data_IF_068806749310
#
_entry.id   IF_068806749310
#
_cell.length_a   1.000
_cell.length_b   1.000
_cell.length_c   1.000
_cell.angle_alpha   90.00
_cell.angle_beta   90.00
_cell.angle_gamma   90.00
#
_symmetry.space_group_name_H-M   'P 1'
#
loop_
_entity.id
_entity.type
_entity.pdbx_description
1 polymer ?
#
# COMPACT_ATOMS: atom_id res chain seq x y z
N UNK A 1 -76.21 9.52 -2.96
CA UNK A 1 -75.68 10.56 -3.08
C UNK A 1 -74.22 10.23 -3.07
N UNK A 2 -73.19 10.33 -3.65
CA UNK A 2 -73.18 10.40 -5.39
C UNK A 2 -72.56 9.24 -5.62
N UNK A 3 -72.57 8.51 -7.06
CA UNK A 3 -71.96 7.98 -7.87
C UNK A 3 -70.48 8.08 -8.36
N UNK A 4 -69.95 7.50 -9.06
CA UNK A 4 -69.36 7.37 -10.48
C UNK A 4 -67.73 7.34 -10.56
N UNK A 5 -67.98 5.94 -11.49
CA UNK A 5 -66.57 6.15 -12.56
C UNK A 5 -65.59 4.96 -12.15
N UNK A 6 -66.26 3.96 -12.48
CA UNK A 6 -65.41 2.25 -13.17
C UNK A 6 -65.23 3.26 -14.64
N UNK A 7 -64.16 2.89 -15.43
CA UNK A 7 -63.77 2.82 -16.67
C UNK A 7 -63.14 4.00 -17.43
N UNK A 8 -61.40 3.17 -17.52
CA UNK A 8 -60.60 3.47 -18.82
C UNK A 8 -59.71 3.48 -17.73
N UNK A 9 -58.33 2.19 -18.63
CA UNK A 9 -57.96 2.48 -19.56
C UNK A 9 -57.34 1.26 -20.16
N UNK A 10 -58.02 -0.05 -21.30
CA UNK A 10 -57.47 -0.59 -21.50
C UNK A 10 -56.78 -0.21 -23.14
N UNK A 11 -55.73 -0.43 -24.02
CA UNK A 11 -55.21 -0.12 -24.78
C UNK A 11 -53.93 1.13 -24.94
N UNK A 12 -52.62 0.55 -24.95
CA UNK A 12 -51.24 0.34 -25.94
C UNK A 12 -50.31 0.36 -25.11
N UNK A 13 -49.56 -0.76 -25.64
CA UNK A 13 -48.82 -0.26 -26.77
C UNK A 13 -48.77 -1.41 -26.97
N UNK A 14 -48.50 -1.37 -28.81
CA UNK A 14 -47.71 -2.92 -29.80
C UNK A 14 -46.17 -2.28 -29.49
N UNK A 15 -45.39 -3.48 -29.02
CA UNK A 15 -43.53 -2.93 -29.49
C UNK A 15 -43.77 -3.40 -30.61
N UNK A 16 -42.60 -2.56 -31.47
CA UNK A 16 -42.56 -2.80 -32.89
C UNK A 16 -40.94 -3.59 -32.96
N UNK A 17 -41.75 -5.08 -33.39
CA UNK A 17 -40.27 -5.67 -34.01
C UNK A 17 -38.78 -4.90 -34.22
N UNK A 18 -38.00 -4.92 -33.33
CA UNK A 18 -36.92 -4.53 -33.24
C UNK A 18 -36.22 -5.29 -34.94
N UNK A 19 -35.24 -4.61 -35.56
CA UNK A 19 -34.77 -5.33 -36.92
C UNK A 19 -33.79 -7.08 -36.17
N UNK A 20 -34.15 -8.02 -36.72
CA UNK A 20 -33.24 -9.45 -36.67
C UNK A 20 -31.59 -9.04 -36.23
N UNK A 21 -31.06 -8.98 -35.12
CA UNK A 21 -29.59 -9.30 -35.02
C UNK A 21 -29.45 -10.32 -35.60
N UNK A 22 -28.37 -10.24 -36.77
CA UNK A 22 -27.58 -11.26 -37.30
C UNK A 22 -27.09 -11.74 -36.47
N UNK A 23 -27.43 -13.04 -36.73
CA UNK A 23 -26.28 -14.38 -36.01
C UNK A 23 -25.15 -14.00 -36.01
N UNK A 24 -24.11 -14.06 -34.96
CA UNK A 24 -22.79 -14.22 -34.86
C UNK A 24 -22.21 -15.82 -35.75
N UNK A 25 -21.80 -15.16 -36.78
CA UNK A 25 -21.17 -16.18 -37.24
C UNK A 25 -20.64 -16.57 -36.76
N UNK A 26 -20.28 -18.47 -36.33
CA UNK A 26 -19.50 -19.12 -35.82
C UNK A 26 -18.18 -18.89 -36.07
N UNK A 27 -16.91 -18.51 -35.73
CA UNK A 27 -15.63 -18.70 -36.25
C UNK A 27 -15.17 -20.38 -36.57
N UNK A 28 -14.94 -20.19 -37.73
CA UNK A 28 -14.83 -21.63 -38.36
C UNK A 28 -13.55 -22.73 -37.46
N UNK A 29 -13.60 -23.75 -37.32
CA UNK A 29 -12.75 -24.45 -36.38
C UNK A 29 -11.09 -24.17 -36.95
N UNK A 30 -10.46 -23.57 -36.19
CA UNK A 30 -9.28 -23.26 -36.34
C UNK A 30 -8.88 -25.30 -35.99
N UNK A 31 -8.17 -26.03 -37.66
CA UNK A 31 -7.45 -26.90 -36.96
C UNK A 31 -6.17 -26.70 -35.99
N UNK A 32 -6.24 -28.13 -35.18
CA UNK A 32 -5.04 -28.06 -34.44
C UNK A 32 -3.56 -27.85 -34.82
N UNK A 33 -3.03 -26.82 -34.61
CA UNK A 33 -1.64 -26.50 -34.82
C UNK A 33 -0.73 -27.79 -33.58
N UNK A 34 0.31 -27.79 -34.62
CA UNK A 34 1.12 -29.21 -34.12
C UNK A 34 1.83 -28.66 -33.28
N UNK A 35 2.45 -29.38 -32.37
CA UNK A 35 3.26 -29.55 -31.67
C UNK A 35 4.63 -28.88 -32.09
N UNK A 36 5.01 -28.19 -31.73
CA UNK A 36 6.87 -27.69 -32.56
C UNK A 36 7.33 -28.44 -31.46
N UNK A 37 7.97 -29.28 -31.92
CA UNK A 37 9.43 -29.62 -30.72
C UNK A 37 10.24 -28.60 -30.47
N UNK A 38 10.46 -28.06 -29.52
CA UNK A 38 11.58 -27.09 -29.07
C UNK A 38 12.52 -27.34 -28.74
N UNK A 39 13.70 -27.95 -29.01
CA UNK A 39 14.51 -28.07 -28.83
C UNK A 39 15.56 -27.58 -27.74
N UNK A 40 15.62 -28.45 -26.55
CA UNK A 40 16.69 -28.09 -25.70
C UNK A 40 17.82 -28.12 -26.21
N UNK A 41 18.64 -26.81 -26.16
CA UNK A 41 19.56 -26.36 -25.85
C UNK A 41 20.08 -25.38 -24.95
N UNK A 42 20.82 -26.60 -23.87
CA UNK A 42 21.15 -26.27 -22.42
C UNK A 42 22.25 -25.31 -22.38
N UNK A 43 22.15 -24.05 -22.14
CA UNK A 43 23.16 -23.25 -21.79
C UNK A 43 23.86 -23.68 -20.80
N UNK A 44 24.97 -24.52 -20.94
CA UNK A 44 26.30 -24.94 -20.20
C UNK A 44 27.19 -23.34 -19.80
N UNK A 45 27.38 -23.41 -18.03
CA UNK A 45 28.61 -23.37 -17.24
C UNK A 45 28.84 -21.85 -17.80
N UNK A 46 28.61 -20.97 -17.33
CA UNK A 46 30.05 -20.09 -16.86
C UNK A 46 29.83 -19.48 -15.12
N UNK A 47 30.43 -20.62 -14.11
CA UNK A 47 30.38 -20.48 -12.76
C UNK A 47 32.22 -19.86 -12.93
N UNK A 48 32.25 -18.34 -13.57
CA UNK A 48 33.60 -17.73 -13.23
C UNK A 48 34.16 -16.74 -12.48
N UNK A 49 35.35 -17.23 -11.31
CA UNK A 49 35.87 -16.66 -10.58
C UNK A 49 35.74 -15.12 -10.41
N UNK A 50 35.46 -14.34 -9.31
CA UNK A 50 36.23 -13.14 -8.68
C UNK A 50 36.83 -12.52 -7.06
N UNK A 51 38.01 -13.53 -7.22
CA UNK A 51 38.75 -13.56 -6.16
C UNK A 51 39.85 -12.43 -6.70
N UNK A 52 39.36 -11.37 -6.55
CA UNK A 52 41.07 -10.49 -6.48
C UNK A 52 40.78 -9.40 -5.59
N UNK A 53 41.77 -9.51 -4.60
CA UNK A 53 42.52 -8.02 -4.07
C UNK A 53 42.04 -6.49 -4.14
N UNK A 54 41.72 -5.95 -3.26
CA UNK A 54 42.14 -4.07 -2.85
C UNK A 54 42.69 -4.53 -1.68
N UNK A 55 43.37 -3.91 -1.50
CA UNK A 55 44.74 -4.07 -0.38
C UNK A 55 44.42 -2.64 -0.44
N UNK A 56 43.79 -1.65 0.48
CA UNK A 56 44.04 -0.13 0.95
C UNK A 56 44.39 0.31 1.78
N UNK A 57 44.95 1.24 1.73
CA UNK A 57 46.09 1.83 3.02
C UNK A 57 45.58 2.37 3.78
N UNK A 58 45.77 2.45 5.38
CA UNK A 58 45.04 2.83 6.17
C UNK A 58 45.80 4.44 6.65
N UNK A 59 44.85 5.32 6.46
CA UNK A 59 45.56 6.50 6.91
C UNK A 59 45.64 6.68 8.04
N UNK A 60 47.19 7.22 8.25
CA UNK A 60 47.56 7.23 9.57
C UNK A 60 46.86 8.34 10.54
N UNK A 61 46.30 8.36 11.59
CA UNK A 61 45.80 9.19 12.47
C UNK A 61 46.97 10.22 12.61
N UNK A 62 47.35 11.56 11.94
CA UNK A 62 48.10 12.65 12.74
C UNK A 62 47.70 12.98 13.69
N UNK A 63 48.11 12.57 15.08
CA UNK A 63 47.43 12.98 16.09
C UNK A 63 48.22 14.72 16.46
N UNK A 64 47.11 15.17 16.31
CA UNK A 64 46.67 16.73 16.57
C UNK A 64 46.54 17.24 18.08
N UNK A 65 47.11 17.33 18.50
CA UNK A 65 46.92 17.68 20.36
C UNK A 65 46.11 19.00 20.46
N UNK A 66 45.07 19.06 21.00
CA UNK A 66 43.85 19.92 21.03
C UNK A 66 45.01 21.16 21.94
N UNK A 67 44.95 22.21 21.51
CA UNK A 67 45.48 23.52 22.73
C UNK A 67 44.31 23.31 24.21
N UNK A 68 45.30 23.65 25.42
CA UNK A 68 44.49 23.96 26.61
C UNK A 68 43.68 24.78 26.19
N UNK A 69 42.32 24.49 26.64
CA UNK A 69 41.08 25.21 26.80
C UNK A 69 41.05 25.82 27.92
N UNK A 70 41.20 27.41 28.08
CA UNK A 70 40.71 28.00 30.03
C UNK A 70 39.75 27.38 30.56
N UNK A 71 40.14 26.69 31.70
CA UNK A 71 39.23 26.53 32.60
C UNK A 71 38.08 27.52 33.64
N UNK A 72 37.86 28.23 32.64
CA UNK A 72 37.01 29.82 33.41
C UNK A 72 35.74 29.83 32.71
N UNK A 73 34.78 28.90 32.53
CA UNK A 73 33.32 29.10 32.20
C UNK A 73 32.67 28.22 32.65
N UNK A 74 32.98 27.76 34.49
CA UNK A 74 31.53 27.18 35.53
C UNK A 74 30.62 28.32 35.40
N UNK A 75 29.33 28.61 34.90
CA UNK A 75 28.02 28.74 34.86
C UNK A 75 27.21 28.59 34.15
N UNK A 76 26.43 27.39 34.16
CA UNK A 76 25.45 27.37 33.73
C UNK A 76 24.81 25.80 33.77
N UNK A 77 24.10 25.72 35.13
CA UNK A 77 23.42 24.12 35.45
C UNK A 77 23.37 23.18 34.03
N UNK A 78 23.99 22.46 33.62
CA UNK A 78 23.31 21.13 32.87
C UNK A 78 22.00 20.55 33.64
N UNK A 79 20.86 20.15 32.76
CA UNK A 79 20.05 19.52 33.50
C UNK A 79 20.57 18.34 33.16
N UNK A 80 20.53 17.84 34.16
CA UNK A 80 21.28 15.77 34.64
C UNK A 80 20.38 15.22 33.58
N UNK A 81 20.76 14.81 32.51
CA UNK A 81 20.87 13.69 31.30
C UNK A 81 20.76 12.81 31.80
N UNK A 82 19.44 11.77 32.53
CA UNK A 82 19.20 10.69 32.69
C UNK A 82 19.76 10.29 31.41
N UNK A 83 20.66 8.82 31.91
CA UNK A 83 21.29 7.56 30.98
C UNK A 83 20.34 7.40 29.89
N UNK A 84 20.08 7.28 28.64
CA UNK A 84 19.15 6.63 27.78
C UNK A 84 19.03 5.08 28.25
N UNK A 85 19.78 4.63 29.04
CA UNK A 85 19.31 2.77 29.59
C UNK A 85 18.45 2.95 31.31
N UNK A 86 18.27 4.02 31.78
CA UNK A 86 17.83 3.49 32.71
C UNK A 86 16.01 3.45 32.45
N UNK A 87 15.19 4.31 31.45
CA UNK A 87 14.02 3.48 31.16
C UNK A 87 13.14 2.45 30.78
N UNK A 88 14.38 1.65 30.23
CA UNK A 88 14.31 0.17 29.91
C UNK A 88 14.18 -0.12 31.18
N UNK A 89 15.15 -0.13 32.21
CA UNK A 89 14.89 -0.96 33.71
C UNK A 89 13.73 -0.20 34.51
N UNK A 90 13.33 0.69 34.38
CA UNK A 90 11.72 0.81 34.92
C UNK A 90 10.72 0.52 34.66
N UNK A 91 10.47 0.70 33.21
CA UNK A 91 9.55 -0.29 32.63
C UNK A 91 9.32 -1.63 32.84
N UNK A 92 10.77 -2.65 33.02
CA UNK A 92 10.81 -3.73 33.44
C UNK A 92 10.26 -4.10 35.16
N UNK A 93 10.61 -3.12 36.03
CA UNK A 93 10.30 -3.35 37.38
C UNK A 93 8.55 -2.91 37.02
N UNK A 94 7.67 -1.85 36.75
CA UNK A 94 6.50 -1.69 36.77
C UNK A 94 5.61 -3.21 35.76
N UNK A 95 6.08 -3.97 35.23
CA UNK A 95 5.36 -4.59 34.59
C UNK A 95 5.15 -5.57 35.38
N UNK A 96 5.80 -6.04 36.67
CA UNK A 96 5.98 -6.73 37.31
C UNK A 96 4.77 -7.06 38.28
N UNK A 97 3.97 -5.95 38.81
CA UNK A 97 3.17 -6.00 39.74
C UNK A 97 1.98 -5.53 38.94
N UNK A 98 1.64 -5.62 37.77
CA UNK A 98 0.76 -5.38 36.81
C UNK A 98 -0.43 -6.90 36.45
N UNK A 99 -1.55 -6.98 37.27
CA UNK A 99 -2.23 -8.09 37.02
C UNK A 99 -2.55 -8.33 35.96
N UNK A 100 -2.25 -7.55 34.96
CA UNK A 100 -2.50 -6.92 33.28
C UNK A 100 -1.93 -8.33 32.49
N UNK A 101 -0.75 -8.68 32.34
CA UNK A 101 -0.79 -9.75 31.47
C UNK A 101 -0.98 -10.92 31.66
N UNK A 102 -1.33 -11.04 33.65
CA UNK A 102 -2.04 -12.22 33.33
C UNK A 102 -3.57 -12.21 32.85
N UNK A 103 -4.07 -11.28 33.43
CA UNK A 103 -5.48 -11.11 32.80
C UNK A 103 -5.64 -11.11 30.95
N UNK A 104 -4.83 -10.73 30.35
CA UNK A 104 -4.89 -10.52 28.67
C UNK A 104 -4.44 -12.34 28.45
N UNK A 105 -3.68 -13.26 28.98
CA UNK A 105 -3.48 -14.23 29.19
C UNK A 105 -4.48 -15.41 29.29
N UNK A 106 -5.18 -15.17 30.67
CA UNK A 106 -6.57 -15.89 30.85
C UNK A 106 -7.72 -15.52 29.60
N UNK A 107 -7.92 -14.12 29.37
CA UNK A 107 -8.74 -13.73 28.20
C UNK A 107 -8.69 -14.64 27.10
N UNK A 108 -6.98 -14.08 26.76
CA UNK A 108 -6.96 -15.59 25.50
C UNK A 108 -7.56 -17.12 25.53
N UNK A 109 -7.13 -17.58 26.29
CA UNK A 109 -7.35 -18.94 26.70
C UNK A 109 -8.95 -18.97 26.80
N UNK A 110 -9.65 -17.62 27.76
CA UNK A 110 -11.25 -18.10 27.56
C UNK A 110 -11.82 -17.94 26.56
N UNK A 111 -11.15 -17.28 25.23
CA UNK A 111 -11.88 -16.75 23.78
C UNK A 111 -11.27 -18.49 23.21
N UNK A 112 -9.85 -18.72 23.40
CA UNK A 112 -9.82 -19.94 22.45
C UNK A 112 -10.59 -21.39 22.96
N UNK A 113 -10.82 -20.77 24.20
CA UNK A 113 -11.97 -22.51 24.98
C UNK A 113 -13.39 -21.99 24.26
N UNK A 114 -13.91 -20.63 24.07
CA UNK A 114 -15.07 -20.88 23.98
C UNK A 114 -15.01 -20.87 22.82
N UNK A 115 -14.03 -20.81 21.14
CA UNK A 115 -14.08 -21.43 20.17
C UNK A 115 -14.20 -23.15 19.79
N UNK A 116 -13.35 -23.04 20.81
CA UNK A 116 -13.17 -24.79 20.62
C UNK A 116 -14.69 -25.36 21.12
N UNK A 117 -14.77 -25.06 22.11
CA UNK A 117 -16.58 -25.32 22.67
C UNK A 117 -17.74 -24.81 21.66
N UNK A 118 -17.70 -23.63 21.20
CA UNK A 118 -18.95 -23.69 20.20
C UNK A 118 -18.43 -24.51 18.67
N UNK A 119 -17.10 -24.88 18.36
CA UNK A 119 -16.74 -25.76 17.24
C UNK A 119 -17.15 -27.13 17.79
N UNK A 120 -17.43 -27.76 19.24
CA UNK A 120 -17.54 -28.80 19.72
C UNK A 120 -19.47 -29.40 19.52
N UNK A 121 -20.03 -27.85 20.49
CA UNK A 121 -21.15 -28.01 20.48
C UNK A 121 -22.34 -28.00 19.22
N UNK A 122 -21.31 -27.59 18.02
CA UNK A 122 -21.85 -27.82 16.56
C UNK A 122 -21.68 -28.60 15.87
N UNK A 123 -21.41 -29.90 16.49
CA UNK A 123 -21.07 -31.04 16.02
C UNK A 123 -22.16 -32.12 15.88
N UNK A 124 -23.28 -32.06 14.98
CA UNK A 124 -24.42 -32.77 15.01
C UNK A 124 -23.98 -33.98 15.67
N UNK A 125 -24.90 -34.55 16.85
CA UNK A 125 -24.42 -35.65 17.21
C UNK A 125 -24.59 -36.97 15.95
N UNK A 126 -23.85 -37.91 15.69
CA UNK A 126 -24.15 -38.49 14.40
C UNK A 126 -25.06 -39.64 15.05
N UNK A 127 -26.06 -39.70 14.49
CA UNK A 127 -27.64 -40.99 14.79
C UNK A 127 -26.69 -42.02 14.13
N UNK A 128 -26.67 -43.23 14.73
CA UNK A 128 -25.86 -44.07 14.25
C UNK A 128 -26.11 -45.11 12.82
N UNK A 129 -25.27 -44.23 11.74
CA UNK A 129 -25.67 -44.68 10.29
C UNK A 129 -25.00 -46.10 10.06
N UNK A 130 -25.37 -46.52 8.90
CA UNK A 130 -25.13 -48.14 8.59
C UNK A 130 -23.65 -47.29 8.00
N UNK A 131 -22.81 -48.60 8.20
CA UNK A 131 -21.16 -49.26 7.85
C UNK A 131 -20.60 -49.14 6.78
N UNK A 132 -21.61 -48.83 5.64
CA UNK A 132 -21.23 -48.54 3.93
C UNK A 132 -20.72 -47.19 3.91
N UNK A 133 -21.54 -46.26 4.32
CA UNK A 133 -21.78 -45.00 4.58
C UNK A 133 -20.31 -44.23 5.12
N UNK A 134 -19.69 -44.94 5.88
CA UNK A 134 -18.29 -44.81 6.82
C UNK A 134 -17.11 -44.30 6.29
N UNK A 135 -16.61 -45.44 4.95
CA UNK A 135 -15.83 -45.32 3.75
C UNK A 135 -16.19 -43.96 2.79
N UNK A 136 -17.22 -43.93 2.32
CA UNK A 136 -17.34 -42.45 1.56
C UNK A 136 -17.23 -41.30 2.47
N UNK A 137 -17.58 -41.36 3.67
CA UNK A 137 -17.34 -40.40 4.88
C UNK A 137 -15.71 -40.21 4.71
N UNK A 138 -14.88 -41.18 5.11
CA UNK A 138 -13.44 -41.27 5.54
C UNK A 138 -12.77 -40.05 3.62
N UNK A 139 -13.65 -40.70 2.82
CA UNK A 139 -12.70 -40.18 1.53
C UNK A 139 -13.18 -38.56 1.49
N UNK A 140 -14.66 -38.48 1.74
CA UNK A 140 -15.17 -36.96 1.53
C UNK A 140 -14.46 -35.94 2.52
N UNK A 141 -13.78 -36.80 3.74
CA UNK A 141 -13.29 -35.65 4.74
C UNK A 141 -11.87 -35.75 4.47
N UNK A 142 -10.80 -36.44 3.45
CA UNK A 142 -9.83 -36.50 2.63
C UNK A 142 -9.84 -35.56 1.78
N UNK A 143 -10.66 -35.61 1.22
CA UNK A 143 -11.14 -34.35 -0.03
C UNK A 143 -11.34 -33.02 0.38
N UNK A 144 -12.07 -32.90 1.44
CA UNK A 144 -12.50 -31.68 1.85
C UNK A 144 -10.75 -31.07 2.90
N UNK A 145 -10.22 -31.84 3.33
CA UNK A 145 -8.69 -31.54 3.99
C UNK A 145 -7.51 -30.77 3.22
N UNK A 146 -7.30 -31.17 1.80
CA UNK A 146 -6.24 -30.87 1.02
C UNK A 146 -6.44 -30.10 0.07
N UNK A 147 -7.96 -29.40 -0.11
CA UNK A 147 -8.46 -28.02 -0.65
C UNK A 147 -7.83 -26.56 -0.47
N UNK A 148 -7.80 -26.48 1.30
CA UNK A 148 -7.70 -25.18 1.92
C UNK A 148 -6.26 -24.88 1.42
N UNK A 149 -5.24 -25.83 1.04
CA UNK A 149 -3.87 -25.74 0.95
C UNK A 149 -3.34 -24.91 -0.49
N UNK A 150 -3.97 -25.71 -1.27
CA UNK A 150 -4.22 -25.31 -2.21
C UNK A 150 -4.89 -24.14 -2.76
N UNK A 151 -6.14 -23.91 -2.07
CA UNK A 151 -7.16 -22.97 -2.45
C UNK A 151 -5.67 -21.21 -2.12
N UNK A 152 -4.99 -21.68 -1.10
CA UNK A 152 -4.18 -20.84 -0.02
C UNK A 152 -2.83 -19.97 -1.01
N UNK A 153 -2.54 -21.36 -1.97
CA UNK A 153 -1.57 -21.61 -2.72
C UNK A 153 -1.81 -20.90 -4.07
N UNK A 154 -2.99 -21.28 -4.48
CA UNK A 154 -3.83 -20.44 -5.71
C UNK A 154 -3.64 -18.75 -5.40
N UNK A 155 -4.25 -18.53 -3.98
CA UNK A 155 -4.92 -17.26 -3.44
C UNK A 155 -3.11 -16.26 -3.86
N UNK A 156 -2.24 -17.31 -3.11
CA UNK A 156 -0.73 -16.20 -2.82
C UNK A 156 -0.26 -16.12 -4.64
N UNK A 157 -0.58 -17.16 -5.61
CA UNK A 157 0.25 -16.90 -6.68
C UNK A 157 -0.87 -16.14 -7.51
N UNK A 158 -1.96 -16.13 -7.28
CA UNK A 158 -3.04 -14.50 -8.00
C UNK A 158 -2.17 -13.56 -7.30
N UNK A 159 -1.94 -13.48 -5.81
CA UNK A 159 -1.45 -12.25 -5.28
C UNK A 159 0.01 -11.60 -5.72
N UNK A 160 0.62 -12.77 -6.26
CA UNK A 160 1.71 -12.48 -6.63
C UNK A 160 1.74 -12.31 -8.28
N UNK A 161 1.01 -12.62 -9.16
CA UNK A 161 0.95 -12.05 -10.34
C UNK A 161 0.05 -10.64 -10.65
N UNK A 162 -0.73 -10.32 -9.37
CA UNK A 162 -1.21 -9.19 -9.39
C UNK A 162 -0.05 -8.04 -8.89
N UNK A 163 0.74 -8.34 -7.62
CA UNK A 163 1.97 -7.32 -6.94
C UNK A 163 2.74 -7.27 -8.59
N UNK A 164 3.32 -8.23 -9.17
CA UNK A 164 4.14 -7.77 -10.17
C UNK A 164 3.71 -6.98 -11.03
N UNK A 165 2.34 -7.36 -12.02
CA UNK A 165 1.64 -6.14 -12.83
C UNK A 165 1.61 -5.02 -11.89
N UNK A 166 1.51 -4.39 -10.63
CA UNK A 166 1.41 -3.40 -10.10
C UNK A 166 2.85 -2.64 -10.00
N UNK A 167 3.84 -3.55 -10.60
CA UNK A 167 4.90 -3.02 -10.05
C UNK A 167 5.96 -2.83 -11.15
N UNK A 168 5.34 -3.33 -12.17
CA UNK A 168 5.62 -3.00 -14.08
C UNK A 168 4.95 -1.86 -14.07
N UNK A 169 3.91 -1.68 -13.83
CA UNK A 169 2.83 -0.41 -14.03
C UNK A 169 3.92 1.03 -13.16
N UNK A 170 4.19 0.82 -12.24
CA UNK A 170 4.86 1.81 -11.22
C UNK A 170 6.30 2.05 -12.28
N UNK A 171 7.26 1.22 -12.60
CA UNK A 171 8.62 0.89 -13.45
C UNK A 171 8.24 1.92 -14.90
N UNK A 172 7.21 1.71 -15.36
CA UNK A 172 7.13 1.78 -16.81
C UNK A 172 6.60 3.95 -16.31
N UNK A 173 5.91 4.00 -15.31
CA UNK A 173 5.47 5.63 -14.72
C UNK A 173 6.83 5.95 -14.63
N UNK A 174 7.56 5.56 -14.05
CA UNK A 174 8.95 5.99 -13.43
C UNK A 174 9.68 6.13 -14.41
N UNK A 175 9.63 5.26 -15.42
CA UNK A 175 10.47 5.80 -16.50
C UNK A 175 10.07 6.67 -17.57
N UNK A 176 8.47 6.97 -17.58
CA UNK A 176 8.14 7.68 -17.96
C UNK A 176 8.77 9.33 -17.50
N UNK A 177 8.56 9.64 -15.94
CA UNK A 177 8.69 10.30 -15.44
C UNK A 177 10.58 10.91 -15.65
N UNK A 178 11.24 9.75 -15.27
CA UNK A 178 12.70 10.25 -15.72
C UNK A 178 13.15 10.89 -16.96
N UNK A 179 12.47 10.10 -18.36
CA UNK A 179 12.48 10.71 -19.56
C UNK A 179 11.98 11.93 -19.35
N UNK A 180 11.14 12.45 -18.78
CA UNK A 180 10.32 13.87 -19.18
C UNK A 180 11.20 15.13 -18.06
N UNK A 181 12.29 14.43 -17.34
CA UNK A 181 12.49 15.01 -16.50
C UNK A 181 14.63 15.56 -17.31
N UNK A 182 14.66 14.57 -17.89
CA UNK A 182 16.10 14.49 -18.75
C UNK A 182 15.32 15.66 -19.45
N UNK A 183 14.44 15.41 -20.73
CA UNK A 183 14.30 16.45 -21.74
C UNK A 183 13.87 18.18 -20.92
N UNK A 184 13.70 17.99 -19.37
CA UNK A 184 13.61 19.39 -19.11
C UNK A 184 14.85 20.00 -18.75
N UNK A 185 15.81 19.15 -18.71
CA UNK A 185 17.11 19.72 -18.11
C UNK A 185 17.87 19.71 -19.45
N UNK A 186 17.59 19.44 -20.72
CA UNK A 186 18.07 19.49 -22.01
C UNK A 186 17.75 20.80 -22.22
N UNK A 187 16.09 21.03 -21.98
CA UNK A 187 15.54 22.13 -22.61
C UNK A 187 16.31 23.42 -21.82
N UNK A 188 16.68 23.19 -20.36
CA UNK A 188 17.17 24.38 -19.49
C UNK A 188 18.55 24.76 -20.19
N UNK A 189 19.34 23.38 -19.92
CA UNK A 189 20.77 23.86 -20.45
C UNK A 189 20.80 23.99 -22.17
N UNK A 190 19.67 23.92 -22.97
CA UNK A 190 19.99 24.74 -23.98
C UNK A 190 19.25 26.26 -24.28
N UNK A 191 18.20 26.56 -22.88
CA UNK A 191 18.04 28.06 -22.68
C UNK A 191 19.18 28.95 -21.93
N UNK A 192 20.01 28.26 -21.29
CA UNK A 192 21.26 28.59 -20.48
C UNK A 192 21.79 29.18 -21.56
N UNK A 193 22.58 28.48 -22.62
CA UNK A 193 23.02 28.08 -23.72
C UNK A 193 23.18 29.29 -24.61
N UNK A 194 21.68 29.32 -24.98
CA UNK A 194 21.20 30.81 -25.70
C UNK A 194 21.77 31.60 -24.87
N UNK A 195 21.04 31.92 -23.66
CA UNK A 195 21.56 33.31 -22.56
C UNK A 195 22.62 33.50 -22.88
N UNK A 196 23.96 32.47 -22.78
CA UNK A 196 25.43 32.77 -22.58
C UNK A 196 26.02 33.36 -23.94
N UNK A 197 25.38 33.05 -25.02
CA UNK A 197 25.53 33.43 -26.48
C UNK A 197 25.29 34.52 -26.71
N UNK A 198 24.11 35.04 -26.27
CA UNK A 198 23.45 36.23 -26.66
C UNK A 198 23.61 37.59 -25.40
N UNK A 199 24.61 37.41 -24.43
CA UNK A 199 25.36 38.21 -23.18
C UNK A 199 26.62 38.49 -24.11
N UNK A 200 26.40 39.32 -25.23
CA UNK A 200 27.78 40.22 -25.31
C UNK A 200 28.63 39.94 -24.81
N UNK A 201 29.68 39.83 -24.39
CA UNK A 201 30.87 40.01 -23.77
C UNK A 201 31.32 41.89 -23.65
N UNK A 202 30.58 42.38 -23.37
CA UNK A 202 30.76 44.07 -23.36
C UNK A 202 32.48 43.58 -22.48
N UNK A 203 33.30 43.73 -23.35
CA UNK A 203 34.87 44.25 -23.08
C UNK A 203 34.78 45.40 -22.41
N UNK A 204 34.24 45.77 -21.15
CA UNK A 204 33.75 47.17 -20.26
C UNK A 204 34.75 46.57 -18.92
N UNK A 205 35.94 47.16 -19.21
CA UNK A 205 36.94 47.79 -18.20
C UNK A 205 36.44 47.74 -17.18
N UNK A 206 37.18 47.02 -15.88
CA UNK A 206 36.51 45.88 -14.66
C UNK A 206 37.15 47.32 -13.56
N UNK A 207 35.81 48.04 -13.16
CA UNK A 207 35.08 47.93 -11.89
C UNK A 207 35.18 47.53 -11.05
N UNK A 208 35.77 47.28 -9.86
CA UNK A 208 36.47 46.51 -8.51
C UNK A 208 34.88 45.71 -8.32
N UNK A 209 34.62 44.69 -8.48
CA UNK A 209 34.05 43.17 -7.99
C UNK A 209 33.77 43.39 -6.38
N UNK A 210 33.01 43.65 -5.97
CA UNK A 210 32.06 43.74 -4.82
C UNK A 210 32.27 42.16 -4.33
N UNK A 211 33.73 42.37 -3.60
CA UNK A 211 33.07 40.57 -2.97
C UNK A 211 32.28 41.04 -2.21
N UNK A 212 31.17 39.98 -2.39
CA UNK A 212 30.46 39.61 -1.70
C UNK A 212 30.69 38.15 -0.93
N UNK A 213 31.13 39.05 0.53
CA UNK A 213 32.18 38.52 1.10
C UNK A 213 30.58 37.54 2.03
N UNK A 214 30.37 36.36 1.83
CA UNK A 214 29.96 35.46 2.20
C UNK A 214 30.02 35.40 3.05
N UNK A 215 29.05 36.47 4.66
CA UNK A 215 29.39 36.50 5.36
C UNK A 215 28.99 34.97 5.98
N UNK A 216 30.56 34.24 6.45
CA UNK A 216 30.80 33.00 7.19
C UNK A 216 29.45 32.18 8.16
N UNK A 217 28.91 33.58 8.82
CA UNK A 217 28.37 34.06 9.92
C UNK A 217 26.48 33.15 9.69
N UNK A 218 26.20 33.02 7.63
CA UNK A 218 24.97 33.16 7.50
C UNK A 218 25.33 31.69 7.24
N UNK A 219 26.18 30.88 6.53
CA UNK A 219 26.60 29.50 6.51
C UNK A 219 26.88 28.79 7.72
N UNK A 220 26.89 29.42 8.97
CA UNK A 220 26.53 28.74 10.19
C UNK A 220 25.43 28.66 10.53
N UNK A 221 24.67 29.79 10.25
CA UNK A 221 23.14 30.17 10.87
C UNK A 221 22.21 29.00 9.92
N UNK A 222 22.79 28.75 8.74
CA UNK A 222 22.20 27.80 7.83
C UNK A 222 22.32 26.49 8.09
N UNK A 223 23.50 25.93 8.90
CA UNK A 223 23.45 24.42 9.10
C UNK A 223 23.15 23.96 10.38
N UNK A 224 23.03 25.61 11.25
CA UNK A 224 22.49 24.84 12.54
C UNK A 224 20.67 24.98 12.54
N UNK A 225 19.89 25.55 11.49
CA UNK A 225 18.65 25.62 11.40
C UNK A 225 18.56 24.23 10.47
N UNK A 226 19.48 23.79 9.78
CA UNK A 226 19.41 22.43 9.36
C UNK A 226 19.77 21.44 10.00
N UNK A 227 20.29 21.52 10.87
CA UNK A 227 21.03 20.74 12.12
C UNK A 227 19.52 20.15 13.04
N UNK A 228 18.29 21.37 13.43
CA UNK A 228 17.74 22.07 14.06
C UNK A 228 15.98 21.29 13.51
N UNK A 229 16.54 20.90 12.12
CA UNK A 229 15.36 20.35 10.86
C UNK A 229 15.29 18.92 11.23
N UNK A 230 16.73 18.73 10.94
CA UNK A 230 17.20 17.09 11.10
C UNK A 230 16.63 16.75 12.38
N UNK A 231 16.92 17.36 13.69
CA UNK A 231 17.09 16.89 15.05
C UNK A 231 15.47 16.94 15.76
N UNK A 232 14.59 17.63 15.22
CA UNK A 232 13.38 18.23 15.68
C UNK A 232 12.55 16.80 14.86
N UNK A 233 12.60 15.76 15.63
CA UNK A 233 11.83 14.09 14.82
C UNK A 233 10.85 14.74 13.92
N UNK A 234 11.10 14.25 12.20
CA UNK A 234 10.20 14.31 11.47
C UNK A 234 8.76 14.24 12.05
N UNK A 235 8.35 15.32 12.47
CA UNK A 235 6.80 14.82 13.32
C UNK A 235 6.25 13.48 12.60
N UNK A 236 6.54 12.15 13.11
CA UNK A 236 6.33 11.00 12.38
C UNK A 236 5.11 11.13 11.90
N UNK A 237 4.94 11.21 10.22
CA UNK A 237 4.50 11.02 9.73
C UNK A 237 3.37 9.73 9.90
N UNK A 238 2.84 9.37 11.44
CA UNK A 238 1.89 9.04 11.21
C UNK A 238 0.72 9.12 9.84
N UNK A 239 1.01 8.00 9.32
CA UNK A 239 0.11 8.09 8.50
C UNK A 239 -1.28 8.73 8.37
N UNK A 240 -1.08 10.54 8.45
CA UNK A 240 -2.03 10.91 8.52
C UNK A 240 -3.04 10.12 7.43
N UNK A 241 -3.98 9.52 8.35
CA UNK A 241 -5.68 9.34 7.69
C UNK A 241 -5.69 10.89 7.55
N UNK A 242 -5.39 11.59 6.97
CA UNK A 242 -6.24 12.08 6.07
C UNK A 242 -7.54 11.57 6.48
N UNK A 243 -8.52 12.21 7.31
CA UNK A 243 -10.04 12.12 7.58
C UNK A 243 -10.05 13.59 6.35
N UNK A 244 -10.24 12.78 5.53
CA UNK A 244 -10.91 13.79 3.92
C UNK A 244 -12.16 12.85 4.29
N UNK A 245 -12.76 14.67 4.99
CA UNK A 245 -13.62 14.61 4.64
C UNK A 245 -14.66 14.28 3.41
N UNK A 246 -14.89 12.78 3.71
CA UNK A 246 -15.46 12.12 2.39
C UNK A 246 -16.95 12.37 2.23
N UNK A 247 -17.32 13.10 3.39
CA UNK A 247 -18.62 13.05 3.52
C UNK A 247 -20.51 13.72 2.95
N UNK A 248 -19.88 14.29 1.76
CA UNK A 248 -21.33 15.09 1.47
C UNK A 248 -20.78 15.25 -0.58
N UNK A 249 -19.99 14.78 -0.94
CA UNK A 249 -20.08 15.19 -2.42
C UNK A 249 -19.20 14.04 -3.23
N UNK A 250 -18.91 12.94 -2.48
CA UNK A 250 -18.50 11.68 -3.41
C UNK A 250 -20.32 11.32 -4.01
N UNK A 251 -20.47 11.07 -5.61
CA UNK A 251 -21.81 10.92 -6.55
C UNK A 251 -22.00 9.37 -5.90
N UNK A 252 -21.30 8.72 -6.16
CA UNK A 252 -21.46 6.99 -5.82
C UNK A 252 -22.23 7.15 -4.35
N UNK A 253 -21.56 7.93 -3.13
CA UNK A 253 -22.60 7.34 -1.81
C UNK A 253 -24.19 7.86 -1.85
N UNK A 254 -24.48 8.76 -2.76
CA UNK A 254 -25.87 8.83 -2.88
C UNK A 254 -26.50 8.31 -3.75
N UNK A 255 -25.78 7.67 -4.45
CA UNK A 255 -26.56 6.56 -5.38
C UNK A 255 -26.36 5.03 -4.89
N UNK A 256 -25.39 4.44 -4.01
CA UNK A 256 -25.73 3.56 -2.95
C UNK A 256 -26.57 3.81 -2.01
N UNK A 257 -26.97 5.17 -1.30
CA UNK A 257 -27.64 5.30 -0.44
C UNK A 257 -29.55 5.25 -1.08
N UNK A 258 -29.57 6.03 -2.26
CA UNK A 258 -30.76 5.65 -3.36
C UNK A 258 -31.07 4.35 -3.55
N UNK A 259 -30.28 3.48 -4.06
CA UNK A 259 -30.95 1.92 -4.00
C UNK A 259 -31.02 1.42 -3.31
N UNK A 260 -30.29 1.43 -1.63
CA UNK A 260 -30.93 1.34 -0.39
C UNK A 260 -31.59 1.61 0.06
N UNK A 261 -32.30 3.26 0.34
CA UNK A 261 -33.85 3.26 0.44
C UNK A 261 -34.98 2.59 -0.39
N UNK A 262 -34.10 2.15 -1.80
CA UNK A 262 -35.70 1.12 -2.67
C UNK A 262 -35.32 0.09 -2.40
N UNK A 263 -34.55 -0.49 -1.52
CA UNK A 263 -34.24 -1.80 -0.52
C UNK A 263 -33.53 -2.72 -1.18
N UNK A 264 -32.53 -2.53 -1.93
CA UNK A 264 -32.09 -3.53 -3.04
C UNK A 264 -31.07 -4.01 -1.40
N UNK A 265 -30.48 -5.34 -2.14
CA UNK A 265 -29.57 -5.82 -0.81
C UNK A 265 -27.84 -5.34 -1.02
N UNK A 266 -26.97 -5.54 -0.49
CA UNK A 266 -25.73 -4.46 -0.43
C UNK A 266 -24.92 -5.67 -1.87
N UNK A 267 -25.31 -6.47 -1.72
CA UNK A 267 -24.58 -7.82 -2.87
C UNK A 267 -25.04 -7.26 -4.27
N UNK A 268 -26.39 -6.77 -4.28
CA UNK A 268 -26.76 -6.02 -5.49
C UNK A 268 -26.42 -4.54 -5.96
N UNK A 269 -26.42 -3.79 -4.94
CA UNK A 269 -25.94 -3.02 -5.03
C UNK A 269 -24.77 -2.47 -5.05
N UNK A 270 -23.55 -3.94 -5.01
CA UNK A 270 -22.36 -3.81 -5.27
C UNK A 270 -22.14 -4.10 -6.93
N UNK A 271 -23.23 -4.86 -7.48
CA UNK A 271 -23.17 -5.26 -9.20
C UNK A 271 -23.56 -4.32 -9.82
N UNK A 272 -24.18 -3.67 -9.09
CA UNK A 272 -25.42 -2.75 -10.55
C UNK A 272 -24.40 -1.34 -10.74
N UNK A 273 -23.17 -1.18 -9.78
CA UNK A 273 -22.58 0.53 -9.60
C UNK A 273 -21.09 -0.65 -9.59
N UNK A 274 -20.77 -1.61 -10.08
CA UNK A 274 -19.47 -2.57 -10.06
C UNK A 274 -18.59 -1.50 -9.58
N UNK A 275 -19.04 -2.07 -7.96
CA UNK A 275 -18.07 -1.66 -7.38
C UNK A 275 -17.75 -3.12 -5.78
N UNK A 276 -16.88 -2.89 -5.16
CA UNK A 276 -16.85 -3.72 -4.51
C UNK A 276 -17.00 -3.88 -3.27
N UNK A 277 -18.15 -4.99 -2.81
CA UNK A 277 -19.34 -5.74 -2.03
C UNK A 277 -18.88 -4.47 -0.47
N UNK A 278 -17.58 -4.79 0.58
CA UNK A 278 -17.53 -4.41 1.55
C UNK A 278 -17.32 -3.02 1.43
N UNK A 279 -17.22 -1.93 0.30
CA UNK A 279 -17.15 -0.47 -0.10
C UNK A 279 -18.61 -0.19 0.47
N UNK A 280 -19.41 -0.92 -0.38
CA UNK A 280 -20.65 -0.41 -0.55
C UNK A 280 -21.26 -0.88 0.92
N UNK A 281 -21.00 -2.10 1.83
CA UNK A 281 -21.66 -2.41 3.04
C UNK A 281 -20.64 -1.62 4.26
N UNK A 282 -19.79 -0.87 3.63
CA UNK A 282 -19.06 0.45 4.82
C UNK A 282 -19.46 1.73 5.02
N UNK A 283 -19.92 1.89 3.20
CA UNK A 283 -20.87 3.22 3.37
C UNK A 283 -22.51 3.17 3.65
N UNK A 284 -22.76 2.20 3.82
CA UNK A 284 -23.82 1.78 4.34
C UNK A 284 -24.20 1.61 6.10
N UNK A 285 -23.13 0.97 6.75
CA UNK A 285 -22.53 1.13 8.02
C UNK A 285 -22.75 2.52 8.62
N UNK A 286 -21.63 3.92 7.64
CA UNK A 286 -21.47 4.56 7.90
C UNK A 286 -22.47 5.56 7.72
N UNK A 287 -23.56 5.28 7.03
CA UNK A 287 -25.20 5.94 7.01
C UNK A 287 -25.74 5.73 8.48
N UNK A 288 -25.17 4.32 9.08
CA UNK A 288 -26.24 3.87 10.14
C UNK A 288 -25.65 4.09 11.92
N UNK A 289 -24.16 4.70 11.61
CA UNK A 289 -23.35 5.05 12.24
C UNK A 289 -22.97 6.44 12.96
N UNK A 290 -23.59 7.34 12.21
CA UNK A 290 -23.68 9.14 12.20
C UNK A 290 -24.98 9.27 12.39
#
# INVERSE_FOLDING_TARGET
MTPTLAALTAAQSGSPLGPAIPEPEQPAATPPAEPATQSHAEVQSLTGHREAATDAPQPQAEETSPPPIPSELILGGRPQESAPGDWLANLRAEYKDSMIPGMLMAFGVLVLMYLMMRRLIRRPRPAAAPHETRVQEIHDRAAASVTPVERAMAEAEQLARRLAATLDNKADRMDLLIQEADRKLEELNKAIAAVSRNTPVSTHDRPQRPVRTIDPSLMDRARIEQDRAERQPEPRHEPRLTRETTDETNPIHRRVWALADDGMPPVEIARSLNQPIGQVELILNLRKSG
#
